data_IF_772393208854
#
_entry.id   IF_772393208854
#
_cell.length_a   1.000
_cell.length_b   1.000
_cell.length_c   1.000
_cell.angle_alpha   90.00
_cell.angle_beta   90.00
_cell.angle_gamma   90.00
#
_symmetry.space_group_name_H-M   'P 1'
#
loop_
_entity.id
_entity.type
_entity.pdbx_description
1 polymer ?
#
# COMPACT_ATOMS: atom_id res chain seq x y z
N UNK A 1 6.24 26.50 2.22
CA UNK A 1 6.51 25.95 0.68
C UNK A 1 5.33 26.87 -0.52
N UNK A 2 5.30 28.30 -0.61
CA UNK A 2 4.05 28.91 -1.12
C UNK A 2 4.16 28.63 -2.62
N UNK A 3 5.64 28.81 -3.09
CA UNK A 3 5.95 29.21 -4.42
C UNK A 3 5.73 27.48 -4.69
N UNK A 4 5.87 26.66 -4.51
CA UNK A 4 5.56 25.47 -4.77
C UNK A 4 3.96 24.85 -4.88
N UNK A 5 3.22 25.07 -3.92
CA UNK A 5 1.67 25.00 -3.94
C UNK A 5 1.24 26.18 -5.33
N UNK A 6 1.74 27.18 -5.16
CA UNK A 6 1.23 27.89 -6.46
C UNK A 6 1.21 27.27 -7.89
N UNK A 7 2.35 26.90 -7.51
CA UNK A 7 3.38 26.16 -9.55
C UNK A 7 2.61 24.95 -9.26
N UNK A 8 1.91 23.95 -8.61
CA UNK A 8 1.44 23.09 -8.37
C UNK A 8 -0.36 23.03 -8.77
N UNK A 9 -0.57 24.52 -8.19
CA UNK A 9 -2.37 24.44 -8.86
C UNK A 9 -2.48 25.27 -10.16
N UNK A 10 -1.20 25.78 -10.48
CA UNK A 10 -1.28 26.50 -11.83
C UNK A 10 -1.13 25.10 -12.87
N UNK A 11 -0.26 24.45 -12.59
CA UNK A 11 -0.39 23.35 -13.76
C UNK A 11 -1.34 22.26 -13.81
N UNK A 12 -2.02 22.08 -12.17
CA UNK A 12 -3.45 21.72 -12.05
C UNK A 12 -4.46 21.52 -13.50
N UNK A 13 -4.74 22.75 -12.93
CA UNK A 13 -5.59 23.88 -13.56
C UNK A 13 -5.73 23.68 -15.15
N UNK A 14 -4.28 23.18 -15.78
CA UNK A 14 -4.05 23.16 -17.08
C UNK A 14 -4.52 21.89 -17.83
N UNK A 15 -4.02 20.53 -16.80
CA UNK A 15 -4.07 18.84 -16.72
C UNK A 15 -5.20 18.24 -16.70
N UNK A 16 -6.12 18.67 -15.84
CA UNK A 16 -7.39 18.39 -15.51
C UNK A 16 -8.28 19.76 -15.06
N UNK A 17 -9.42 18.80 -14.59
CA UNK A 17 -10.80 20.05 -14.64
C UNK A 17 -11.45 19.49 -13.16
N UNK A 18 -10.02 19.38 -12.32
CA UNK A 18 -10.21 19.00 -10.58
C UNK A 18 -11.11 17.60 -10.83
N UNK A 19 -10.93 17.63 -9.10
CA UNK A 19 -12.02 16.34 -8.62
C UNK A 19 -13.24 16.52 -8.24
N UNK A 20 -14.10 15.67 -9.01
CA UNK A 20 -15.61 15.75 -8.93
C UNK A 20 -15.72 16.02 -7.45
N UNK A 21 -17.13 17.05 -7.67
CA UNK A 21 -17.37 17.91 -6.49
C UNK A 21 -18.01 17.10 -5.23
N UNK A 22 -18.78 16.13 -5.95
CA UNK A 22 -19.43 15.07 -5.09
C UNK A 22 -18.05 13.96 -3.98
N UNK A 23 -17.47 13.62 -5.05
CA UNK A 23 -15.99 12.95 -4.14
C UNK A 23 -15.33 13.89 -3.03
N UNK A 24 -15.27 15.57 -3.19
CA UNK A 24 -14.84 16.08 -2.41
C UNK A 24 -15.48 16.29 -0.86
N UNK A 25 -16.98 16.33 -1.73
CA UNK A 25 -17.73 16.67 0.18
C UNK A 25 -17.83 15.36 0.64
N UNK A 26 -17.56 14.17 0.14
CA UNK A 26 -17.49 12.68 0.56
C UNK A 26 -16.13 12.78 1.39
N UNK A 27 -14.90 13.06 0.64
CA UNK A 27 -13.48 13.62 1.68
C UNK A 27 -14.07 14.69 2.97
N UNK A 28 -14.71 15.49 2.72
CA UNK A 28 -14.93 16.04 4.01
C UNK A 28 -15.81 15.35 4.81
N UNK A 29 -16.67 15.03 4.83
CA UNK A 29 -17.29 13.94 5.42
C UNK A 29 -16.33 12.72 6.51
N UNK A 30 -15.51 12.32 5.85
CA UNK A 30 -14.71 11.15 5.96
C UNK A 30 -13.58 12.20 6.76
N UNK A 31 -13.19 13.20 6.75
CA UNK A 31 -12.38 13.66 7.35
C UNK A 31 -12.49 14.22 8.56
N UNK A 32 -14.01 14.86 8.61
CA UNK A 32 -14.21 15.46 10.10
C UNK A 32 -14.83 14.77 10.69
N UNK A 33 -15.95 13.51 10.23
CA UNK A 33 -16.88 12.64 10.89
C UNK A 33 -16.09 11.92 11.88
N UNK A 34 -16.18 10.85 12.67
CA UNK A 34 -15.98 10.21 13.51
C UNK A 34 -14.69 8.99 12.80
N UNK A 35 -13.75 8.93 13.42
CA UNK A 35 -11.92 8.22 13.19
C UNK A 35 -11.73 7.44 14.03
N UNK A 36 -12.63 6.77 15.09
CA UNK A 36 -12.67 5.96 15.60
C UNK A 36 -12.18 4.91 14.79
N UNK A 37 -12.78 4.29 14.26
CA UNK A 37 -12.35 3.00 13.11
C UNK A 37 -10.89 3.31 12.69
N UNK A 38 -10.14 3.92 12.63
CA UNK A 38 -9.25 4.24 12.19
C UNK A 38 -7.93 3.08 13.03
N UNK A 39 -8.42 3.19 14.30
CA UNK A 39 -7.77 2.50 15.23
C UNK A 39 -8.19 1.19 15.16
N UNK A 40 -8.75 0.56 15.23
CA UNK A 40 -9.70 -0.52 14.63
C UNK A 40 -9.27 -1.49 13.46
N UNK A 41 -9.17 -0.56 12.19
CA UNK A 41 -8.81 -0.70 10.84
C UNK A 41 -6.98 -1.32 10.78
N UNK A 42 -6.63 -0.68 11.65
CA UNK A 42 -4.89 -0.39 12.01
C UNK A 42 -4.46 -1.52 12.80
N UNK A 43 -5.30 -2.43 13.61
CA UNK A 43 -5.22 -3.54 14.50
C UNK A 43 -4.98 -4.84 13.58
N UNK A 44 -6.54 -4.27 12.51
CA UNK A 44 -6.84 -5.50 11.77
C UNK A 44 -5.76 -5.87 10.70
N UNK A 45 -4.73 -4.80 10.21
CA UNK A 45 -3.80 -4.60 9.19
C UNK A 45 -2.40 -5.26 9.72
N UNK A 46 -2.76 -4.86 11.18
CA UNK A 46 -1.01 -5.57 12.09
C UNK A 46 -1.05 -6.75 12.74
N UNK A 47 -2.42 -7.32 12.50
CA UNK A 47 -2.95 -8.74 12.81
C UNK A 47 -3.18 -9.71 11.60
N UNK A 48 -3.14 -9.21 10.29
CA UNK A 48 -2.95 -9.49 8.73
C UNK A 48 -1.03 -9.26 8.97
N UNK A 49 -0.44 -8.63 9.11
CA UNK A 49 1.06 -8.75 8.47
C UNK A 49 1.35 -9.41 9.63
N UNK A 50 1.26 -9.79 10.82
CA UNK A 50 1.65 -10.55 11.47
C UNK A 50 1.51 -12.17 10.86
N UNK A 51 0.00 -12.86 10.93
CA UNK A 51 0.03 -14.02 10.31
C UNK A 51 0.54 -13.93 8.59
N UNK A 52 1.08 -13.21 7.73
CA UNK A 52 1.96 -13.26 6.86
C UNK A 52 3.30 -13.23 7.21
N UNK A 53 3.83 -12.65 8.25
CA UNK A 53 5.40 -12.64 8.58
C UNK A 53 5.82 -14.13 9.47
N UNK A 54 4.61 -14.85 10.04
CA UNK A 54 4.86 -15.72 11.03
C UNK A 54 4.23 -17.13 9.97
N UNK A 55 3.79 -17.14 8.62
CA UNK A 55 3.87 -17.92 7.60
C UNK A 55 4.60 -18.03 7.06
N UNK A 56 5.72 -16.94 6.82
CA UNK A 56 7.22 -16.81 6.10
C UNK A 56 7.64 -17.48 6.99
N UNK A 57 8.05 -17.55 7.84
CA UNK A 57 9.00 -18.25 8.81
C UNK A 57 9.70 -19.78 8.78
N UNK A 58 8.83 -20.17 7.97
CA UNK A 58 8.97 -21.68 7.75
C UNK A 58 9.60 -21.84 6.39
N UNK A 59 10.02 -20.51 5.49
CA UNK A 59 10.59 -20.57 4.37
C UNK A 59 12.05 -19.73 4.15
N UNK A 60 12.55 -20.11 2.90
CA UNK A 60 14.14 -19.85 2.89
C UNK A 60 13.76 -18.18 2.18
N UNK A 61 12.82 -17.51 2.27
CA UNK A 61 12.75 -15.86 2.36
C UNK A 61 13.01 -15.16 3.48
N UNK A 62 13.27 -13.99 3.57
CA UNK A 62 13.74 -13.22 4.53
C UNK A 62 12.50 -11.87 4.53
N UNK A 63 11.52 -11.97 5.50
CA UNK A 63 10.50 -10.68 5.34
C UNK A 63 11.62 -9.39 6.33
N UNK A 64 11.31 -8.24 5.58
CA UNK A 64 11.41 -7.05 6.41
C UNK A 64 9.82 -6.73 7.26
N UNK A 65 9.98 -6.92 8.66
CA UNK A 65 9.16 -6.51 9.26
C UNK A 65 8.60 -4.87 9.37
N UNK A 66 7.42 -4.84 8.85
CA UNK A 66 7.12 -3.29 8.07
C UNK A 66 6.24 -2.63 9.34
N UNK A 67 6.69 -1.42 9.39
CA UNK A 67 5.99 -0.57 11.08
C UNK A 67 4.47 0.26 10.24
N UNK A 68 4.11 0.39 8.74
CA UNK A 68 2.92 0.62 8.53
C UNK A 68 2.71 0.48 7.09
N UNK A 69 1.73 0.83 6.67
CA UNK A 69 1.46 0.50 5.46
C UNK A 69 0.62 -0.89 5.49
N UNK A 70 0.42 -1.74 3.66
CA UNK A 70 -0.31 -3.05 4.03
C UNK A 70 0.71 -3.79 2.98
N UNK A 71 2.01 -4.00 2.67
CA UNK A 71 2.89 -4.39 2.45
C UNK A 71 4.27 -5.04 2.89
N UNK A 72 4.41 -6.21 2.67
CA UNK A 72 5.28 -7.32 3.31
C UNK A 72 6.40 -7.33 2.02
N UNK A 73 7.72 -6.54 2.66
CA UNK A 73 8.78 -6.42 1.81
C UNK A 73 9.74 -7.78 2.22
N UNK A 74 10.16 -8.33 0.86
CA UNK A 74 10.30 -9.85 1.13
C UNK A 74 12.20 -9.85 0.47
N UNK A 75 13.06 -10.22 1.15
CA UNK A 75 14.25 -10.51 0.26
C UNK A 75 14.32 -11.84 -0.25
N UNK A 76 14.17 -12.29 -1.59
CA UNK A 76 14.80 -13.26 -2.01
C UNK A 76 16.11 -13.89 -1.70
N UNK A 77 16.39 -15.40 -1.88
CA UNK A 77 17.99 -15.56 -0.85
C UNK A 77 18.70 -15.85 -2.40
N UNK A 78 17.80 -16.56 -3.56
CA UNK A 78 17.96 -17.15 -4.51
C UNK A 78 18.93 -16.00 -5.86
N UNK A 79 19.53 -16.41 -6.20
CA UNK A 79 20.21 -16.15 -7.76
C UNK A 79 19.07 -15.63 -8.77
N UNK A 80 17.60 -15.93 -8.23
CA UNK A 80 16.68 -15.49 -9.39
C UNK A 80 16.17 -13.85 -8.72
N UNK A 81 16.14 -13.52 -10.44
CA UNK A 81 15.38 -12.04 -10.51
C UNK A 81 13.60 -12.02 -9.50
N UNK A 82 13.23 -10.43 -9.37
CA UNK A 82 12.03 -10.75 -8.43
C UNK A 82 10.71 -11.00 -9.87
N UNK A 83 11.37 -10.99 -10.85
CA UNK A 83 10.23 -11.16 -12.11
C UNK A 83 9.86 -12.59 -12.00
N UNK A 84 11.29 -13.72 -12.23
CA UNK A 84 11.33 -14.93 -12.62
C UNK A 84 10.58 -15.61 -11.43
N UNK A 85 10.90 -14.87 -10.25
CA UNK A 85 10.01 -15.46 -8.57
C UNK A 85 8.57 -15.19 -8.49
N UNK A 86 8.34 -14.08 -9.00
CA UNK A 86 6.64 -13.48 -9.01
C UNK A 86 5.85 -14.30 -10.34
N UNK A 87 6.54 -14.33 -11.45
CA UNK A 87 5.98 -15.26 -12.26
C UNK A 87 6.24 -16.90 -12.17
N UNK A 88 7.22 -17.45 -11.66
CA UNK A 88 6.89 -18.85 -10.48
C UNK A 88 6.04 -18.71 -10.09
N UNK A 89 5.37 -18.28 -9.04
CA UNK A 89 4.35 -18.17 -8.17
C UNK A 89 3.25 -18.28 -8.83
N UNK A 90 3.01 -17.21 -9.42
CA UNK A 90 1.78 -17.41 -10.25
C UNK A 90 1.47 -18.19 -11.22
N UNK A 91 2.21 -18.87 -12.24
CA UNK A 91 2.16 -19.82 -12.95
C UNK A 91 2.17 -21.29 -11.96
N UNK A 92 2.95 -21.43 -11.52
CA UNK A 92 2.77 -22.64 -10.03
C UNK A 92 2.19 -22.86 -9.03
N UNK A 93 2.01 -21.79 -8.62
CA UNK A 93 0.86 -21.97 -7.31
C UNK A 93 -0.28 -20.83 -7.12
N UNK A 94 -0.58 -20.46 -8.23
CA UNK A 94 -1.47 -19.63 -8.52
C UNK A 94 -1.64 -18.19 -7.87
N UNK A 95 -0.52 -17.54 -7.16
CA UNK A 95 -0.61 -16.93 -6.13
C UNK A 95 0.33 -15.37 -6.95
N UNK A 96 -0.53 -14.16 -6.93
CA UNK A 96 0.10 -13.19 -7.82
C UNK A 96 0.69 -12.27 -6.43
N UNK A 97 2.08 -11.99 -6.81
CA UNK A 97 3.05 -10.88 -6.30
C UNK A 97 3.39 -9.99 -6.80
N UNK A 98 3.89 -8.94 -5.93
CA UNK A 98 4.80 -8.04 -6.95
C UNK A 98 6.14 -7.64 -6.72
#
# INVERSE_FOLDING_TARGET
NQTGITALRDLKSNVDSSQFQAIQASGVAALTGDQTWLKERNTIYQERRNIVLDGLSNTNLIPYKPQAAMYVWVRIQDNITSKDFTETLLEKVGVSVT
#
